data_IF_930347664642
#
_entry.id   IF_930347664642
#
_cell.length_a   1.000
_cell.length_b   1.000
_cell.length_c   1.000
_cell.angle_alpha   90.00
_cell.angle_beta   90.00
_cell.angle_gamma   90.00
#
_symmetry.space_group_name_H-M   'P 1'
#
loop_
_entity.id
_entity.type
_entity.pdbx_description
1 polymer ?
#
# COMPACT_ATOMS: atom_id res chain seq x y z
N UNK A 1 -7.05 34.88 27.98
CA UNK A 1 -5.79 34.26 28.49
C UNK A 1 -6.81 32.70 27.53
N UNK A 2 -7.71 32.41 28.84
CA UNK A 2 -8.29 31.16 28.51
C UNK A 2 -8.67 30.47 26.98
N UNK A 3 -9.82 31.47 26.65
CA UNK A 3 -10.12 31.54 25.06
C UNK A 3 -9.25 31.68 24.20
N UNK A 4 -8.11 32.10 24.17
CA UNK A 4 -6.88 32.28 23.30
C UNK A 4 -6.27 30.89 23.28
N UNK A 5 -6.33 29.83 24.60
CA UNK A 5 -5.72 28.87 24.59
C UNK A 5 -6.44 28.33 24.17
N UNK A 6 -7.95 27.48 24.30
CA UNK A 6 -8.57 27.18 23.69
C UNK A 6 -8.87 26.93 22.47
N UNK A 7 -8.84 28.30 21.48
CA UNK A 7 -8.83 28.56 20.26
C UNK A 7 -7.47 27.99 19.88
N UNK A 8 -6.44 28.56 20.37
CA UNK A 8 -5.32 27.56 19.58
C UNK A 8 -5.26 26.09 19.62
N UNK A 9 -5.54 25.11 20.82
CA UNK A 9 -5.84 24.04 20.91
C UNK A 9 -6.94 23.20 19.82
N UNK A 10 -8.11 24.56 19.54
CA UNK A 10 -8.64 23.86 18.34
C UNK A 10 -8.12 23.62 17.15
N UNK A 11 -7.12 25.29 16.43
CA UNK A 11 -7.27 25.32 15.45
C UNK A 11 -5.67 24.15 15.41
N UNK A 12 -4.84 24.10 16.36
CA UNK A 12 -4.10 23.20 15.87
C UNK A 12 -4.01 21.98 15.63
N UNK A 13 -5.22 21.29 16.95
CA UNK A 13 -6.15 19.96 16.31
C UNK A 13 -6.89 19.63 14.37
N UNK A 14 -7.42 21.25 13.94
CA UNK A 14 -7.65 20.89 12.83
C UNK A 14 -6.40 21.18 11.81
N UNK A 15 -5.23 21.79 12.30
CA UNK A 15 -4.40 21.47 11.03
C UNK A 15 -3.47 20.26 11.28
N UNK A 16 -3.62 19.51 11.96
CA UNK A 16 -3.20 18.03 12.32
C UNK A 16 -3.34 16.84 10.71
N UNK A 17 -4.73 17.16 10.50
CA UNK A 17 -5.16 16.49 9.27
C UNK A 17 -4.61 16.77 7.82
N UNK A 18 -4.33 18.36 8.10
CA UNK A 18 -3.76 18.98 6.62
C UNK A 18 -2.21 18.93 6.68
N UNK A 19 -1.73 18.90 8.12
CA UNK A 19 0.08 17.94 7.60
C UNK A 19 -0.16 17.23 7.11
N UNK A 20 -0.56 15.77 7.85
CA UNK A 20 -0.81 14.44 7.03
C UNK A 20 -0.86 14.60 5.48
N UNK A 21 -1.76 15.06 5.18
CA UNK A 21 -2.31 14.82 3.41
C UNK A 21 -1.33 15.89 2.93
N UNK A 22 -0.49 17.28 3.31
CA UNK A 22 0.49 18.07 2.72
C UNK A 22 1.19 17.09 2.53
N UNK A 23 1.94 16.23 3.72
CA UNK A 23 2.71 15.61 3.62
C UNK A 23 2.58 14.46 2.51
N UNK A 24 1.80 13.72 2.52
CA UNK A 24 1.01 12.57 1.34
C UNK A 24 1.09 13.02 -0.09
N UNK A 25 0.65 14.19 -0.25
CA UNK A 25 -0.06 14.85 -1.54
C UNK A 25 1.26 15.61 -1.87
N UNK A 26 2.24 16.06 -1.34
CA UNK A 26 3.75 16.36 -1.62
C UNK A 26 4.45 15.52 -2.11
N UNK A 27 4.29 14.31 -1.60
CA UNK A 27 4.88 12.82 -2.33
C UNK A 27 4.40 12.91 -4.13
N UNK A 28 2.93 12.74 -3.50
CA UNK A 28 1.84 12.32 -5.28
C UNK A 28 2.68 13.59 -6.79
N UNK A 29 2.73 15.01 -5.74
CA UNK A 29 3.22 15.77 -7.18
C UNK A 29 4.34 15.96 -6.98
N UNK A 30 5.44 14.85 -6.39
CA UNK A 30 6.70 15.63 -6.65
C UNK A 30 7.37 17.06 -5.99
N UNK A 31 6.64 17.19 -4.83
CA UNK A 31 7.12 18.32 -4.20
C UNK A 31 8.42 18.01 -3.27
N UNK A 32 8.22 16.40 -2.89
CA UNK A 32 9.48 16.24 -1.98
C UNK A 32 9.55 14.57 -2.09
N UNK A 33 10.46 13.95 -2.36
CA UNK A 33 10.85 12.20 -2.00
C UNK A 33 9.49 11.81 -0.90
N UNK A 34 9.68 10.52 -1.33
CA UNK A 34 8.84 9.42 -0.47
C UNK A 34 9.41 9.36 1.13
N UNK A 35 10.89 9.42 0.97
CA UNK A 35 11.32 9.33 2.35
C UNK A 35 11.00 10.52 3.02
N UNK A 36 10.76 11.83 2.77
CA UNK A 36 10.68 13.45 3.16
C UNK A 36 8.98 12.71 3.81
N UNK A 37 8.29 12.63 2.35
CA UNK A 37 6.65 12.42 3.06
C UNK A 37 6.48 11.59 4.00
N UNK A 38 6.89 9.96 3.42
CA UNK A 38 5.79 9.28 4.32
C UNK A 38 7.35 9.12 5.86
N UNK A 39 8.13 9.27 5.69
CA UNK A 39 9.09 8.45 6.48
C UNK A 39 9.63 9.65 7.49
N UNK A 40 10.11 10.37 6.75
CA UNK A 40 10.39 11.85 7.94
C UNK A 40 9.40 12.44 8.43
N UNK A 41 8.57 12.68 7.33
CA UNK A 41 6.89 13.87 8.08
C UNK A 41 5.87 12.81 8.77
N UNK A 42 5.78 11.86 8.08
CA UNK A 42 4.11 10.87 8.91
C UNK A 42 4.57 9.85 9.73
N UNK A 43 5.94 8.89 9.31
CA UNK A 43 6.46 8.10 10.07
C UNK A 43 7.13 8.44 12.02
N UNK A 44 8.00 9.77 11.68
CA UNK A 44 9.00 10.29 12.45
C UNK A 44 8.97 11.11 13.21
N UNK A 45 7.80 12.20 12.77
CA UNK A 45 7.51 13.69 13.01
C UNK A 45 5.98 14.04 13.10
N UNK A 46 5.33 12.61 12.88
CA UNK A 46 3.56 12.77 12.86
C UNK A 46 3.42 12.01 14.34
N UNK A 47 3.87 11.02 14.85
CA UNK A 47 3.65 10.52 16.43
C UNK A 47 4.06 12.25 17.76
N UNK A 48 5.46 12.66 17.45
CA UNK A 48 5.20 13.73 17.93
C UNK A 48 4.32 15.04 17.92
N UNK A 49 3.79 15.32 17.04
CA UNK A 49 2.92 16.18 16.35
C UNK A 49 1.41 15.92 17.04
N UNK A 50 1.28 14.58 16.71
CA UNK A 50 -0.41 13.94 17.56
C UNK A 50 -0.17 14.00 19.02
N UNK A 51 1.02 13.68 19.63
CA UNK A 51 0.99 13.89 21.30
C UNK A 51 1.48 15.54 21.92
N UNK A 52 1.68 16.25 20.57
CA UNK A 52 2.01 17.79 21.29
C UNK A 52 0.50 18.15 20.97
N UNK A 53 -0.10 17.88 20.02
CA UNK A 53 -1.44 18.35 19.98
C UNK A 53 -2.70 17.93 20.76
N UNK A 54 -2.31 16.72 21.29
CA UNK A 54 -2.89 16.44 22.31
C UNK A 54 -2.66 16.75 23.53
N UNK A 55 -1.65 16.94 24.20
CA UNK A 55 -1.16 17.86 25.41
C UNK A 55 -1.50 19.08 25.58
N UNK A 56 -1.35 19.58 24.73
CA UNK A 56 -1.96 21.27 24.40
C UNK A 56 -4.05 21.19 24.29
N UNK A 57 -3.96 19.80 23.96
CA UNK A 57 -5.84 19.99 23.87
C UNK A 57 -5.67 19.68 26.03
N UNK A 58 -5.19 18.53 26.12
CA UNK A 58 -5.38 18.68 27.43
C UNK A 58 -5.13 19.65 28.47
N UNK A 59 -4.19 20.35 28.31
CA UNK A 59 -4.18 21.51 28.74
C UNK A 59 -5.14 22.39 28.86
N UNK A 60 -5.10 23.09 27.45
CA UNK A 60 -6.72 23.59 27.73
C UNK A 60 -7.68 23.62 28.10
N UNK A 61 -7.98 22.37 28.29
CA UNK A 61 -9.05 21.48 28.55
C UNK A 61 -9.17 21.62 30.28
N UNK A 62 -7.95 21.26 31.27
CA UNK A 62 -7.85 21.68 32.38
C UNK A 62 -8.21 22.91 32.84
N UNK A 63 -7.40 23.86 32.09
CA UNK A 63 -7.22 25.19 32.49
C UNK A 63 -8.70 26.33 31.69
N UNK A 64 -9.34 25.30 31.14
CA UNK A 64 -10.61 26.02 31.29
C UNK A 64 -11.90 25.43 31.91
N UNK A 65 -11.81 23.89 32.35
CA UNK A 65 -12.60 23.68 33.74
C UNK A 65 -12.14 24.36 34.98
N UNK A 66 -10.84 24.14 35.26
CA UNK A 66 -10.99 24.27 36.97
C UNK A 66 -10.60 26.07 37.44
N UNK A 67 -10.17 26.83 35.94
CA UNK A 67 -10.24 28.08 36.51
C UNK A 67 -11.58 28.92 35.90
N UNK A 68 -12.35 29.80 37.35
CA UNK A 68 -13.35 30.81 37.00
C UNK A 68 -13.16 31.42 36.40
N UNK A 69 -14.35 32.24 35.24
CA UNK A 69 -15.07 31.77 34.79
C UNK A 69 -14.76 30.73 33.79
N UNK A 70 -15.56 29.32 33.49
CA UNK A 70 -15.32 28.19 32.59
C UNK A 70 -15.16 28.83 31.52
N UNK A 71 -14.55 29.77 30.98
CA UNK A 71 -14.91 30.21 29.20
C UNK A 71 -14.06 29.07 28.56
N UNK A 72 -14.46 28.72 27.52
CA UNK A 72 -14.16 28.20 26.18
C UNK A 72 -13.95 26.82 26.14
N UNK A 73 -14.11 25.52 27.68
CA UNK A 73 -14.33 24.69 27.89
C UNK A 73 -14.35 23.88 26.70
N UNK A 74 -15.56 23.71 25.62
CA UNK A 74 -16.37 23.07 24.85
C UNK A 74 -15.25 23.01 23.33
N UNK A 75 -14.35 24.19 23.40
CA UNK A 75 -13.74 24.45 22.51
C UNK A 75 -12.34 23.63 22.32
N UNK A 76 -11.72 23.15 23.56
CA UNK A 76 -10.61 22.90 24.32
C UNK A 76 -11.13 21.38 24.30
N UNK A 77 -12.35 20.64 24.67
CA UNK A 77 -12.78 19.36 24.52
C UNK A 77 -12.70 19.05 23.18
N UNK A 78 -13.48 19.93 21.96
CA UNK A 78 -13.15 19.65 20.64
C UNK A 78 -12.00 19.54 20.08
N UNK A 79 -11.23 19.88 20.83
CA UNK A 79 -9.71 20.26 20.56
C UNK A 79 -9.03 18.39 20.39
N UNK A 80 -9.49 17.80 21.22
CA UNK A 80 -8.93 16.71 21.47
C UNK A 80 -9.71 16.07 20.75
N UNK A 81 -10.30 15.72 19.93
CA UNK A 81 -11.28 14.92 18.98
C UNK A 81 -10.14 13.96 17.54
N UNK A 82 -9.91 15.37 17.05
CA UNK A 82 -8.50 14.78 15.87
C UNK A 82 -7.64 14.29 16.90
N UNK A 83 -6.48 15.28 17.55
CA UNK A 83 -5.42 13.75 18.03
C UNK A 83 -5.95 12.64 19.25
N UNK A 84 -7.05 12.20 19.36
CA UNK A 84 -7.24 11.08 20.36
C UNK A 84 -7.96 10.20 18.80
N UNK A 85 -8.55 10.79 17.68
CA UNK A 85 -9.00 9.83 16.71
C UNK A 85 -7.45 8.94 15.66
N UNK A 86 -6.66 10.08 15.71
CA UNK A 86 -5.29 9.97 15.16
C UNK A 86 -4.66 8.84 16.17
N UNK A 87 -4.50 8.81 17.32
CA UNK A 87 -3.82 8.07 18.09
C UNK A 87 -4.56 6.35 17.94
N UNK A 88 -5.64 6.35 18.06
CA UNK A 88 -6.99 5.06 17.48
C UNK A 88 -6.28 4.60 16.52
N UNK A 89 -6.25 5.43 15.76
CA UNK A 89 -5.73 4.94 14.27
C UNK A 89 -4.82 4.19 13.66
N UNK A 90 -3.39 5.50 14.59
CA UNK A 90 -2.57 5.12 14.49
C UNK A 90 -1.98 3.71 15.13
N UNK A 91 -2.59 3.31 16.36
CA UNK A 91 -2.52 1.74 17.48
C UNK A 91 -3.55 0.62 16.61
N UNK A 92 -4.32 0.91 15.88
CA UNK A 92 -5.23 0.06 14.51
C UNK A 92 -4.25 -0.29 13.54
N UNK A 93 -3.77 0.37 12.19
CA UNK A 93 -3.07 0.52 11.83
C UNK A 93 -1.43 -0.17 12.44
N UNK A 94 -0.60 0.31 13.40
CA UNK A 94 0.03 -0.89 14.17
C UNK A 94 -0.19 -2.36 14.36
N UNK A 95 -1.40 -2.73 14.65
CA UNK A 95 -1.81 -3.78 15.09
C UNK A 95 -2.07 -4.97 13.47
N UNK A 96 -2.31 -4.03 12.66
CA UNK A 96 -2.45 -4.70 11.57
C UNK A 96 -1.15 -5.06 11.11
N UNK A 97 -0.13 -3.90 10.90
CA UNK A 97 0.57 -3.96 10.09
C UNK A 97 2.35 -4.87 10.92
N UNK A 98 2.03 -5.12 11.82
CA UNK A 98 2.41 -6.44 12.74
C UNK A 98 2.40 -7.54 12.16
N UNK A 99 1.45 -7.72 11.90
CA UNK A 99 0.96 -9.22 10.83
C UNK A 99 1.00 -9.76 9.36
N UNK A 100 1.54 -8.38 9.28
CA UNK A 100 1.64 -8.21 7.47
C UNK A 100 3.15 -8.66 7.12
N UNK A 101 3.39 -10.22 6.40
CA UNK A 101 4.96 -9.97 5.82
C UNK A 101 5.59 -8.38 5.51
N UNK A 102 7.23 -8.38 5.94
CA UNK A 102 7.80 -7.33 5.05
C UNK A 102 7.84 -7.09 3.67
N UNK A 103 7.21 -7.82 2.94
CA UNK A 103 7.15 -7.87 1.69
C UNK A 103 6.97 -6.73 0.61
N UNK A 104 7.03 -7.18 -0.88
CA UNK A 104 6.61 -5.88 -1.43
C UNK A 104 6.16 -6.35 -2.98
N UNK A 105 6.66 -7.66 -3.02
CA UNK A 105 6.87 -8.39 -4.29
C UNK A 105 5.83 -9.70 -4.09
N UNK A 106 5.01 -9.75 -4.96
CA UNK A 106 3.55 -11.04 -4.61
C UNK A 106 3.32 -11.46 -5.85
N UNK A 107 3.52 -12.76 -5.88
CA UNK A 107 2.54 -13.46 -7.07
C UNK A 107 1.46 -14.57 -6.76
N UNK A 108 0.64 -15.30 -7.51
CA UNK A 108 -0.45 -16.23 -7.54
C UNK A 108 0.76 -17.09 -7.84
N UNK A 109 1.43 -17.43 -8.56
CA UNK A 109 2.50 -18.75 -9.12
C UNK A 109 3.79 -18.64 -8.47
N UNK A 110 4.28 -18.97 -7.52
CA UNK A 110 5.43 -18.72 -7.11
C UNK A 110 6.59 -19.81 -7.69
N UNK A 111 6.48 -21.04 -8.26
CA UNK A 111 7.08 -21.63 -9.08
C UNK A 111 7.33 -21.51 -10.51
N UNK A 112 6.43 -20.75 -11.15
CA UNK A 112 6.86 -20.16 -12.57
C UNK A 112 5.94 -19.01 -12.23
N UNK A 113 6.31 -17.88 -12.01
CA UNK A 113 5.69 -16.66 -11.76
C UNK A 113 5.93 -15.38 -13.17
N UNK A 114 4.54 -15.05 -13.34
CA UNK A 114 4.87 -13.67 -14.33
C UNK A 114 6.56 -13.01 -14.59
N UNK A 115 6.80 -12.74 -15.29
CA UNK A 115 8.38 -12.15 -15.44
C UNK A 115 7.89 -10.50 -16.29
N UNK A 116 8.85 -9.51 -15.77
CA UNK A 116 8.24 -8.21 -16.41
C UNK A 116 9.35 -8.06 -17.48
N UNK A 117 8.74 -7.09 -18.68
CA UNK A 117 9.50 -7.03 -19.85
C UNK A 117 10.55 -6.26 -19.71
N UNK A 118 12.01 -6.37 -20.80
CA UNK A 118 12.93 -5.54 -20.56
C UNK A 118 12.40 -4.09 -20.58
N UNK A 119 11.16 -3.54 -20.92
CA UNK A 119 10.98 -2.31 -21.42
C UNK A 119 10.35 -1.52 -19.71
N UNK A 120 9.95 -2.69 -18.87
CA UNK A 120 8.93 -2.25 -17.99
C UNK A 120 10.87 -2.29 -16.73
N UNK A 121 11.52 -3.35 -16.88
CA UNK A 121 12.53 -3.17 -16.29
C UNK A 121 13.89 -2.24 -16.09
N UNK A 122 13.67 -1.95 -17.56
CA UNK A 122 13.97 -0.84 -17.55
C UNK A 122 13.49 0.57 -17.43
N UNK A 123 12.19 1.13 -16.83
CA UNK A 123 11.81 1.80 -16.39
C UNK A 123 11.81 1.91 -15.05
N UNK A 124 11.57 0.83 -14.07
CA UNK A 124 12.09 0.43 -12.84
C UNK A 124 13.67 0.61 -12.39
N UNK A 125 14.92 0.37 -13.31
CA UNK A 125 16.04 0.97 -12.90
C UNK A 125 15.93 2.71 -13.10
N UNK A 126 14.82 3.10 -13.99
CA UNK A 126 14.92 4.72 -14.39
C UNK A 126 15.22 5.43 -13.35
N UNK A 127 14.02 4.53 -12.34
CA UNK A 127 13.54 5.43 -11.15
C UNK A 127 13.52 4.58 -9.49
N UNK A 128 14.49 4.06 -9.92
CA UNK A 128 15.71 3.72 -8.53
C UNK A 128 14.37 2.69 -8.17
N UNK A 129 13.66 1.89 -8.55
CA UNK A 129 13.10 0.85 -8.15
C UNK A 129 13.55 0.03 -7.08
N UNK A 130 12.64 -0.42 -6.33
CA UNK A 130 12.71 -2.09 -6.05
C UNK A 130 13.37 -2.98 -6.60
N UNK A 131 14.40 -3.90 -6.55
CA UNK A 131 14.66 -4.94 -7.30
C UNK A 131 13.66 -6.01 -7.67
N UNK A 132 13.37 -6.39 -8.36
CA UNK A 132 12.66 -7.18 -8.39
C UNK A 132 13.29 -8.86 -8.46
N UNK A 133 13.00 -9.44 -7.20
CA UNK A 133 13.69 -10.89 -7.15
C UNK A 133 13.17 -12.07 -7.04
N UNK A 134 14.06 -13.37 -7.09
CA UNK A 134 13.33 -14.68 -8.02
C UNK A 134 12.22 -15.27 -6.43
N UNK A 135 11.42 -15.36 -6.84
CA UNK A 135 10.49 -16.39 -5.77
C UNK A 135 10.81 -17.62 -5.07
N UNK A 136 11.84 -18.02 -5.38
CA UNK A 136 12.59 -19.10 -4.93
C UNK A 136 13.81 -18.60 -3.85
N UNK A 137 13.96 -17.73 -3.92
CA UNK A 137 15.05 -16.76 -3.56
C UNK A 137 14.91 -16.97 -2.02
N UNK A 138 15.92 -17.47 -1.11
CA UNK A 138 16.07 -17.07 0.22
C UNK A 138 15.53 -15.78 0.63
N UNK A 139 14.76 -15.50 1.64
CA UNK A 139 15.34 -13.96 2.26
C UNK A 139 16.18 -13.75 2.90
N UNK A 140 16.77 -14.27 3.47
CA UNK A 140 17.79 -13.89 3.78
C UNK A 140 19.39 -13.76 3.15
N UNK A 141 19.42 -14.28 1.90
CA UNK A 141 19.77 -14.24 0.63
C UNK A 141 19.76 -12.26 0.02
N UNK A 142 18.99 -12.29 0.51
CA UNK A 142 18.42 -10.76 -0.33
C UNK A 142 18.69 -9.34 0.93
N UNK A 143 19.75 -8.65 0.73
CA UNK A 143 19.76 -6.80 1.03
C UNK A 143 19.09 -6.81 1.92
N UNK A 144 17.98 -6.46 1.64
CA UNK A 144 16.68 -5.82 2.24
C UNK A 144 16.12 -6.82 3.55
N UNK A 145 16.82 -8.26 3.72
CA UNK A 145 16.07 -9.10 4.67
C UNK A 145 17.66 -9.63 5.17
N UNK A 146 18.65 -9.24 5.57
CA UNK A 146 19.74 -9.37 6.32
C UNK A 146 19.69 -8.66 7.99
N UNK A 147 19.93 -9.47 8.63
CA UNK A 147 20.05 -8.75 10.19
C UNK A 147 19.00 -9.91 11.32
N UNK A 148 19.03 -9.69 12.73
CA UNK A 148 18.86 -10.44 13.69
C UNK A 148 16.93 -10.21 13.28
N UNK A 149 16.61 -9.15 13.01
CA UNK A 149 15.03 -8.57 12.76
C UNK A 149 14.25 -9.62 12.06
N UNK A 150 15.17 -10.30 10.77
CA UNK A 150 14.50 -11.41 10.04
C UNK A 150 15.29 -12.45 10.11
N UNK A 151 15.93 -12.90 10.98
CA UNK A 151 16.03 -14.17 11.37
C UNK A 151 14.81 -15.39 10.79
N UNK A 152 13.87 -14.97 11.50
CA UNK A 152 12.37 -15.98 12.12
C UNK A 152 12.08 -15.92 10.47
N UNK A 153 12.35 -15.35 9.00
CA UNK A 153 12.22 -15.50 7.85
C UNK A 153 12.90 -15.88 7.20
N UNK A 154 14.69 -15.98 7.29
CA UNK A 154 15.83 -15.72 6.44
C UNK A 154 15.63 -17.36 5.86
N UNK A 155 14.75 -18.13 6.35
CA UNK A 155 15.38 -19.35 5.94
C UNK A 155 14.06 -19.77 4.54
N UNK A 156 12.93 -19.24 4.80
CA UNK A 156 12.09 -18.77 3.77
C UNK A 156 12.10 -18.17 2.45
N UNK A 157 11.64 -18.80 1.73
CA UNK A 157 11.43 -18.28 0.03
C UNK A 157 10.67 -16.69 0.16
N UNK A 158 11.09 -15.79 -1.14
CA UNK A 158 10.36 -14.75 -0.99
C UNK A 158 8.86 -14.95 -1.52
N UNK A 159 8.30 -15.93 -2.47
CA UNK A 159 6.94 -16.38 -2.40
C UNK A 159 6.16 -17.02 -1.25
N UNK A 160 7.56 -18.34 -0.35
CA UNK A 160 6.57 -18.77 0.47
C UNK A 160 6.39 -18.02 1.67
N UNK A 161 6.85 -16.84 1.65
CA UNK A 161 6.06 -15.76 2.40
C UNK A 161 5.31 -15.39 2.36
N UNK A 162 4.90 -14.75 0.79
CA UNK A 162 4.03 -14.31 0.60
C UNK A 162 2.43 -15.59 0.45
N UNK A 163 2.79 -16.77 -0.22
CA UNK A 163 1.70 -17.21 0.14
C UNK A 163 1.28 -17.55 1.09
N UNK A 164 1.87 -17.90 2.27
CA UNK A 164 1.49 -18.31 3.60
C UNK A 164 0.87 -17.09 4.37
N UNK A 165 1.25 -15.86 4.39
CA UNK A 165 0.38 -14.96 4.24
C UNK A 165 -1.03 -14.73 3.57
N UNK A 166 -0.81 -14.85 2.23
CA UNK A 166 -2.06 -14.31 1.26
C UNK A 166 -2.34 -15.95 0.56
N UNK A 167 -3.03 -16.68 1.63
CA UNK A 167 -3.47 -17.79 0.76
C UNK A 167 -4.71 -17.72 -0.29
N UNK A 168 -5.28 -16.77 -0.42
CA UNK A 168 -5.90 -16.62 -1.58
C UNK A 168 -5.47 -15.99 -3.16
N UNK A 169 -4.56 -15.57 -3.12
CA UNK A 169 -3.29 -15.39 -3.99
C UNK A 169 -2.89 -16.45 -4.76
N UNK A 170 -4.07 -17.21 -5.43
CA UNK A 170 -3.58 -18.12 -6.14
C UNK A 170 -4.00 -17.98 -7.64
N UNK A 171 -3.29 -19.12 -8.80
CA UNK A 171 -3.41 -18.76 -10.23
C UNK A 171 -5.05 -18.71 -10.01
N UNK A 172 -5.93 -18.24 -11.26
CA UNK A 172 -7.09 -18.28 -11.30
C UNK A 172 -7.58 -19.13 -13.34
N UNK A 173 -7.89 -20.14 -12.52
CA UNK A 173 -8.59 -21.18 -14.03
C UNK A 173 -9.86 -20.90 -14.37
N UNK A 174 -10.15 -20.28 -15.83
CA UNK A 174 -11.11 -19.80 -15.96
C UNK A 174 -11.91 -20.15 -17.41
N UNK A 175 -12.91 -21.35 -17.57
CA UNK A 175 -13.76 -21.90 -18.83
C UNK A 175 -13.22 -21.43 -19.84
N UNK A 176 -12.94 -19.78 -19.89
CA UNK A 176 -13.44 -19.20 -20.80
C UNK A 176 -11.96 -19.14 -22.09
N UNK A 177 -12.04 -19.25 -23.12
CA UNK A 177 -10.85 -19.34 -23.55
C UNK A 177 -9.49 -18.07 -23.80
N UNK A 178 -8.22 -18.23 -23.96
CA UNK A 178 -6.93 -17.25 -23.35
C UNK A 178 -7.46 -16.19 -24.28
N UNK A 179 -7.94 -16.09 -25.67
CA UNK A 179 -7.89 -14.52 -26.17
C UNK A 179 -9.34 -13.60 -25.63
N UNK A 180 -10.29 -14.79 -25.02
CA UNK A 180 -11.08 -13.35 -24.26
C UNK A 180 -10.59 -13.25 -22.94
N UNK A 181 -9.85 -14.08 -22.40
CA UNK A 181 -10.09 -13.91 -21.10
C UNK A 181 -8.56 -12.07 -20.80
N UNK A 182 -7.78 -12.37 -22.27
CA UNK A 182 -6.76 -11.35 -22.28
C UNK A 182 -7.14 -9.82 -22.64
N UNK A 183 -8.28 -9.89 -23.53
CA UNK A 183 -9.60 -9.12 -23.74
C UNK A 183 -10.10 -8.14 -22.70
N UNK A 184 -10.70 -9.27 -21.43
CA UNK A 184 -10.97 -9.12 -20.28
C UNK A 184 -10.08 -8.34 -19.13
N UNK A 185 -8.89 -9.16 -18.96
CA UNK A 185 -7.72 -8.53 -18.04
C UNK A 185 -7.43 -7.18 -18.81
N UNK A 186 -7.18 -6.91 -19.54
CA UNK A 186 -7.05 -5.42 -20.06
C UNK A 186 -8.25 -4.24 -19.76
N UNK A 187 -9.11 -4.59 -19.51
CA UNK A 187 -10.84 -4.03 -19.59
C UNK A 187 -10.06 -3.83 -17.79
N UNK A 188 -9.84 -5.23 -17.42
CA UNK A 188 -10.14 -4.87 -15.65
C UNK A 188 -9.14 -3.93 -15.35
N UNK A 189 -7.85 -4.19 -15.85
CA UNK A 189 -6.54 -3.21 -15.11
C UNK A 189 -7.45 -1.65 -15.93
N UNK A 190 -7.68 -1.54 -16.82
CA UNK A 190 -8.04 -0.19 -17.33
C UNK A 190 -9.26 0.29 -16.17
N UNK A 191 -10.53 -0.35 -15.78
CA UNK A 191 -11.31 -0.01 -14.58
C UNK A 191 -10.53 -0.08 -13.53
N UNK A 192 -9.50 -0.26 -13.00
CA UNK A 192 -9.16 -0.09 -11.57
C UNK A 192 -7.75 0.90 -11.82
N UNK A 193 -8.34 1.47 -12.71
CA UNK A 193 -7.10 2.65 -13.31
C UNK A 193 -5.81 2.83 -13.51
N UNK A 194 -5.31 1.44 -13.66
CA UNK A 194 -4.14 0.54 -14.14
C UNK A 194 -4.15 1.41 -15.48
N UNK A 195 -2.42 1.53 -15.53
CA UNK A 195 -1.51 2.56 -16.66
C UNK A 195 -0.65 1.42 -17.25
N UNK A 196 -1.20 0.86 -18.41
CA UNK A 196 -0.74 -0.26 -19.09
C UNK A 196 0.43 0.49 -19.48
N UNK A 197 1.40 -0.50 -19.45
CA UNK A 197 2.96 -0.39 -19.98
C UNK A 197 3.06 -1.28 -21.22
N UNK A 198 3.19 -2.50 -21.15
CA UNK A 198 2.96 -3.39 -22.45
C UNK A 198 1.61 -4.32 -22.72
N UNK A 199 1.31 -4.42 -23.47
CA UNK A 199 -0.11 -5.40 -23.94
C UNK A 199 0.33 -6.16 -25.10
N UNK A 200 0.60 -7.61 -24.90
CA UNK A 200 0.80 -8.40 -25.97
C UNK A 200 -0.47 -9.46 -26.10
N UNK A 201 -2.05 -9.24 -25.75
CA UNK A 201 -2.78 -9.83 -25.77
C UNK A 201 -3.20 -11.64 -26.65
N UNK A 202 -2.03 -11.10 -27.66
CA UNK A 202 -2.14 -12.37 -28.63
C UNK A 202 -0.69 -13.43 -27.78
N UNK A 203 0.21 -12.65 -27.15
CA UNK A 203 0.99 -13.75 -26.65
C UNK A 203 0.51 -14.02 -24.89
N UNK A 204 -0.76 -13.80 -24.91
CA UNK A 204 -1.20 -13.56 -23.74
C UNK A 204 -0.27 -12.29 -21.98
N UNK A 205 0.24 -11.78 -22.60
CA UNK A 205 1.20 -10.82 -21.39
C UNK A 205 0.07 -9.89 -21.47
N UNK A 206 0.03 -9.30 -20.03
CA UNK A 206 -0.41 -7.68 -19.80
C UNK A 206 0.62 -7.08 -18.72
N UNK A 207 0.94 -5.45 -19.24
CA UNK A 207 1.95 -5.33 -18.00
C UNK A 207 1.44 -3.77 -17.94
N UNK A 208 0.87 -3.61 -16.37
CA UNK A 208 0.04 -2.43 -16.22
C UNK A 208 1.41 -1.50 -14.86
N UNK A 209 1.16 -0.29 -14.50
CA UNK A 209 1.40 0.27 -13.45
C UNK A 209 0.24 0.81 -12.90
N UNK A 210 0.01 0.24 -11.49
CA UNK A 210 -1.07 0.43 -10.41
C UNK A 210 -0.52 1.61 -9.65
N UNK A 211 -1.32 2.83 -9.07
CA UNK A 211 -0.54 4.09 -8.03
C UNK A 211 -1.59 4.06 -7.03
N UNK A 212 -0.86 4.17 -6.30
CA UNK A 212 -1.54 4.68 -4.93
C UNK A 212 -2.53 5.74 -5.09
N UNK A 213 -3.29 6.37 -4.41
CA UNK A 213 -4.26 7.60 -4.16
C UNK A 213 -3.58 8.61 -3.66
N UNK A 214 -2.98 8.39 -2.68
CA UNK A 214 -2.73 9.11 -1.71
C UNK A 214 -1.01 9.75 -1.46
N UNK A 215 0.12 8.57 -2.20
CA UNK A 215 1.28 8.86 -2.42
C UNK A 215 1.51 8.97 -3.64
N UNK A 216 0.91 8.79 -4.99
CA UNK A 216 1.27 8.42 -5.74
C UNK A 216 2.34 7.08 -6.12
N UNK A 217 2.57 6.14 -5.16
CA UNK A 217 3.18 5.37 -5.03
C UNK A 217 2.90 4.24 -6.37
N UNK A 218 3.68 3.50 -7.13
CA UNK A 218 3.73 3.14 -8.32
C UNK A 218 4.46 1.16 -8.11
N UNK A 219 3.24 0.79 -8.60
CA UNK A 219 3.36 -0.89 -8.46
C UNK A 219 3.44 -1.14 -9.83
N UNK A 220 4.31 -2.45 -10.18
CA UNK A 220 4.19 -2.80 -11.40
C UNK A 220 3.50 -4.19 -11.29
N UNK A 221 2.39 -4.29 -12.53
CA UNK A 221 1.85 -5.89 -12.43
C UNK A 221 1.65 -6.18 -13.66
N UNK A 222 2.46 -7.56 -13.78
CA UNK A 222 2.29 -8.47 -14.98
C UNK A 222 1.47 -9.73 -14.60
N UNK A 223 0.49 -9.64 -15.60
CA UNK A 223 -0.24 -10.70 -16.17
C UNK A 223 -0.31 -11.68 -16.84
N UNK A 224 0.07 -13.45 -16.89
CA UNK A 224 0.16 -13.70 -18.35
C UNK A 224 -1.16 -14.83 -18.07
N UNK A 225 -1.66 -14.90 -19.12
CA UNK A 225 -2.91 -15.99 -19.67
C UNK A 225 -2.16 -16.79 -20.85
N UNK A 226 -2.16 -18.11 -19.91
CA UNK A 226 -1.81 -19.71 -20.63
C UNK A 226 -3.23 -20.35 -20.88
N UNK A 227 -3.20 -20.80 -22.26
CA UNK A 227 -4.35 -22.14 -21.74
C UNK A 227 -3.93 -23.03 -20.97
N UNK A 228 -5.36 -23.32 -20.41
CA UNK A 228 -5.76 -24.57 -19.56
C UNK A 228 -5.36 -25.50 -19.80
N UNK A 229 -4.73 -26.73 -18.87
CA UNK A 229 -4.83 -28.17 -19.47
C UNK A 229 -5.90 -29.01 -20.19
N UNK A 230 -7.09 -28.69 -19.42
CA UNK A 230 -8.38 -29.47 -19.93
C UNK A 230 -9.26 -28.30 -21.06
N UNK A 231 -8.28 -27.16 -21.52
CA UNK A 231 -9.33 -26.28 -21.69
C UNK A 231 -9.33 -25.15 -21.17
N UNK A 232 -9.78 -24.03 -21.62
CA UNK A 232 -10.32 -22.31 -20.97
C UNK A 232 -8.55 -21.80 -20.60
N UNK A 233 -8.67 -21.39 -19.59
CA UNK A 233 -7.34 -20.51 -19.31
C UNK A 233 -7.30 -20.53 -18.22
N UNK A 234 -5.87 -20.01 -17.62
CA UNK A 234 -5.08 -19.92 -15.93
C UNK A 234 -4.81 -19.01 -16.24
N UNK A 235 -4.76 -17.69 -15.30
CA UNK A 235 -4.18 -16.58 -15.45
C UNK A 235 -3.53 -16.59 -13.90
N UNK A 236 -1.99 -16.31 -14.15
CA UNK A 236 -1.23 -15.76 -13.19
C UNK A 236 -1.07 -14.36 -12.99
N UNK A 237 -0.86 -13.83 -11.87
CA UNK A 237 -0.58 -12.05 -11.48
C UNK A 237 0.72 -12.63 -10.72
N UNK A 238 1.75 -11.30 -11.19
CA UNK A 238 2.46 -10.82 -9.82
C UNK A 238 2.68 -9.12 -10.13
N UNK A 239 2.48 -8.54 -8.65
CA UNK A 239 2.56 -7.63 -8.98
C UNK A 239 3.49 -6.77 -7.72
N UNK A 240 4.30 -5.58 -7.68
CA UNK A 240 5.34 -5.82 -7.08
C UNK A 240 6.00 -3.96 -6.91
N UNK A 241 6.22 -3.39 -5.53
CA UNK A 241 5.85 -2.01 -5.64
C UNK A 241 7.39 -1.65 -6.27
N UNK A 242 7.79 -0.51 -6.25
CA UNK A 242 8.82 0.32 -6.38
C UNK A 242 9.75 0.83 -5.52
N UNK A 243 8.61 0.84 -4.57
CA UNK A 243 9.49 1.89 -3.17
C UNK A 243 9.23 1.09 -2.09
N UNK A 244 9.87 0.99 -1.29
CA UNK A 244 9.25 0.55 -0.06
C UNK A 244 9.75 -0.65 0.68
N UNK A 245 10.51 -1.23 1.95
CA UNK A 245 10.28 -2.32 2.45
C UNK A 245 9.41 -3.48 1.97
N UNK A 246 7.99 -2.57 2.74
CA UNK A 246 6.76 -3.78 2.96
C UNK A 246 5.69 -2.87 1.78
N UNK A 247 5.13 -3.81 1.10
CA UNK A 247 3.72 -2.72 0.72
C UNK A 247 2.32 -2.47 1.55
N UNK A 248 2.26 -3.36 3.20
CA UNK A 248 1.12 -3.33 3.95
C UNK A 248 0.19 -4.33 3.31
N UNK A 249 0.88 -4.91 2.45
CA UNK A 249 -0.20 -5.90 1.95
C UNK A 249 -0.77 -5.26 0.72
N UNK A 250 -0.49 -3.85 0.21
CA UNK A 250 -1.35 -3.67 -1.04
C UNK A 250 -1.27 -4.32 -2.25
N UNK A 251 -0.25 -5.30 -2.65
CA UNK A 251 -0.18 -5.67 -4.38
C UNK A 251 -0.90 -7.56 -3.43
N UNK A 252 -0.67 -8.23 -2.02
CA UNK A 252 -1.73 -9.28 -2.68
C UNK A 252 -3.33 -8.19 -2.73
N UNK A 253 -4.12 -7.75 -1.81
CA UNK A 253 -5.30 -6.45 -2.09
C UNK A 253 -5.68 -6.44 -3.62
N UNK A 254 -4.48 -6.31 -4.56
CA UNK A 254 -4.49 -5.27 -5.87
C UNK A 254 -4.91 -6.69 -6.63
N UNK A 255 -3.73 -7.83 -6.43
CA UNK A 255 -3.91 -9.04 -7.02
C UNK A 255 -5.60 -9.88 -6.94
N UNK A 256 -6.48 -10.08 -5.74
CA UNK A 256 -7.17 -10.56 -5.18
C UNK A 256 -8.09 -9.47 -5.70
N UNK A 257 -8.52 -8.98 -5.49
CA UNK A 257 -9.50 -7.39 -6.11
C UNK A 257 -9.26 -7.76 -7.83
N UNK A 258 -8.16 -7.86 -8.58
CA UNK A 258 -8.09 -7.98 -10.02
C UNK A 258 -8.74 -9.13 -10.78
N UNK A 259 -8.62 -10.65 -9.82
CA UNK A 259 -8.84 -11.67 -10.15
C UNK A 259 -10.46 -11.70 -10.04
N UNK A 260 -11.03 -11.64 -8.55
CA UNK A 260 -12.40 -11.30 -8.69
C UNK A 260 -13.13 -10.50 -9.28
N UNK A 261 -12.34 -9.25 -9.92
CA UNK A 261 -13.15 -8.34 -10.96
C UNK A 261 -13.27 -9.39 -12.36
N UNK A 262 -12.02 -9.71 -12.79
CA UNK A 262 -11.80 -10.21 -14.16
C UNK A 262 -12.74 -11.79 -14.51
N UNK A 263 -12.77 -12.57 -12.83
CA UNK A 263 -13.96 -13.48 -12.94
C UNK A 263 -14.98 -13.64 -13.33
N UNK A 264 -15.81 -11.74 -12.95
CA UNK A 264 -16.94 -11.45 -12.94
C UNK A 264 -17.33 -10.99 -14.41
N UNK A 265 -15.90 -10.40 -15.65
CA UNK A 265 -16.24 -10.13 -16.56
C UNK A 265 -16.37 -11.39 -17.26
N UNK A 266 -15.84 -12.51 -16.94
CA UNK A 266 -15.47 -13.84 -17.85
C UNK A 266 -16.39 -14.47 -17.90
N UNK A 267 -17.16 -14.20 -17.00
CA UNK A 267 -18.88 -14.78 -16.18
C UNK A 267 -19.73 -14.33 -17.44
N UNK A 268 -19.82 -13.10 -17.03
CA UNK A 268 -21.60 -12.07 -17.48
C UNK A 268 -21.60 -12.24 -18.90
N UNK A 269 -20.89 -12.80 -19.84
CA UNK A 269 -21.46 -12.67 -20.95
C UNK A 269 -22.00 -14.03 -21.87
#
# INVERSE_FOLDING_TARGET
MKLKLARASLIVSLLLPLYFMVAALGVKFGLWSWQTGLVKMIIQLGAPLIGLTLLLGLVATVVTLFRKPRTGWRMALAGLLVPVLALVYVGQVQSRSARIPPIHDVSTNITDPPVFSPAVMAARKAAGANPVSAMDAPMGSLPAYQGPGFAALAAKTLGQVGHEAYPAVRPLALSADPARVAAAAEAEAKAQGWTLATSDPAGGVIEATAETFWFGFKDDVAIRIRPGVNGGSVVDVRSTSRVGLSDIGANAVRIEGFLAGLKVRTEAR
#
